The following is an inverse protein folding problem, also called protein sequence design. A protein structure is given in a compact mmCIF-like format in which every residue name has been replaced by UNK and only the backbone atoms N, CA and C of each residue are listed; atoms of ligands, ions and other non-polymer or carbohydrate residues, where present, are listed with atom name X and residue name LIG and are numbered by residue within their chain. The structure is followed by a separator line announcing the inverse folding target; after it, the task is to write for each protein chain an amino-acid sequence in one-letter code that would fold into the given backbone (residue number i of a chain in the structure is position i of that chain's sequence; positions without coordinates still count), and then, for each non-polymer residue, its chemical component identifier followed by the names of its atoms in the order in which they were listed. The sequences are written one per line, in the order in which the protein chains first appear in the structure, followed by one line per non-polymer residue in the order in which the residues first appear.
data_IF_079347262547
#
_entry.id   IF_079347262547
#
_cell.length_a   1.000
_cell.length_b   1.000
_cell.length_c   1.000
_cell.angle_alpha   90.00
_cell.angle_beta   90.00
_cell.angle_gamma   90.00
#
_symmetry.space_group_name_H-M   'P 1'
#
loop_
_entity.id
_entity.type
_entity.pdbx_description
1 polymer ?
#
# COMPACT_ATOMS: atom_id res chain seq x y z
N UNK A 1 48.95 -7.22 7.36
CA UNK A 1 47.94 -8.06 6.35
C UNK A 1 46.61 -8.03 6.77
N UNK A 2 46.19 -7.71 7.72
CA UNK A 2 44.65 -7.95 8.13
C UNK A 2 43.39 -6.96 7.56
N UNK A 3 44.30 -5.62 7.24
CA UNK A 3 43.91 -4.29 6.62
C UNK A 3 43.08 -5.20 5.44
N UNK A 4 44.19 -5.56 4.37
CA UNK A 4 44.03 -6.32 3.18
C UNK A 4 43.00 -7.07 3.08
N UNK A 5 42.80 -8.16 3.98
CA UNK A 5 42.28 -9.10 4.10
C UNK A 5 40.52 -8.78 4.03
N UNK A 6 40.24 -7.58 5.30
CA UNK A 6 39.00 -7.17 4.99
C UNK A 6 38.29 -6.31 4.22
N UNK A 7 39.44 -5.83 3.48
CA UNK A 7 38.98 -5.15 2.29
C UNK A 7 38.58 -5.49 1.29
N UNK A 8 39.47 -7.03 0.87
CA UNK A 8 39.02 -7.88 -0.04
C UNK A 8 37.63 -8.91 0.26
N UNK A 9 36.99 -8.81 1.73
CA UNK A 9 35.96 -9.64 1.90
C UNK A 9 34.84 -8.33 2.06
N UNK A 10 35.26 -7.38 2.18
CA UNK A 10 34.33 -6.50 1.77
C UNK A 10 33.42 -5.84 0.54
N UNK A 11 34.58 -5.89 0.03
CA UNK A 11 34.61 -6.05 -1.50
C UNK A 11 33.36 -6.85 -2.19
N UNK A 12 33.18 -8.23 -1.57
CA UNK A 12 32.28 -9.42 -2.26
C UNK A 12 31.01 -9.26 -1.44
N UNK A 13 30.89 -8.49 -0.15
CA UNK A 13 29.45 -9.07 0.90
C UNK A 13 28.96 -7.70 0.12
N UNK A 14 29.36 -6.41 0.12
CA UNK A 14 28.50 -4.94 -0.65
C UNK A 14 27.85 -5.27 -1.79
N UNK A 15 27.82 -5.93 -2.43
CA UNK A 15 27.21 -6.41 -3.93
C UNK A 15 25.94 -7.35 -3.63
N UNK A 16 25.75 -8.34 -2.51
CA UNK A 16 24.91 -8.98 -2.66
C UNK A 16 23.99 -8.17 -0.88
N UNK A 17 24.81 -7.33 -0.25
CA UNK A 17 24.11 -6.35 0.98
C UNK A 17 23.07 -5.49 0.05
N UNK A 18 23.26 -4.60 -1.14
CA UNK A 18 22.65 -3.95 -1.81
C UNK A 18 21.34 -4.68 -2.73
N UNK A 19 21.81 -5.94 -2.88
CA UNK A 19 20.18 -6.34 -3.47
C UNK A 19 19.84 -6.86 -3.21
N UNK A 20 19.33 -7.27 -1.50
CA UNK A 20 19.13 -8.03 -0.61
C UNK A 20 17.98 -6.79 0.45
N UNK A 21 18.32 -5.27 -0.02
CA UNK A 21 17.88 -4.33 0.62
C UNK A 21 16.69 -3.83 -0.60
N UNK A 22 16.73 -4.42 -1.65
CA UNK A 22 16.02 -4.19 -3.09
C UNK A 22 14.91 -4.85 -3.09
N UNK A 23 14.87 -6.07 -2.76
CA UNK A 23 14.45 -6.99 -2.89
C UNK A 23 13.29 -6.96 -1.83
N UNK A 24 13.88 -6.78 -0.33
CA UNK A 24 13.21 -6.35 0.57
C UNK A 24 12.35 -5.45 0.39
N UNK A 25 12.52 -4.51 0.06
CA UNK A 25 11.49 -3.39 -0.23
C UNK A 25 10.31 -3.69 -1.75
N UNK A 26 10.86 -4.77 -2.40
CA UNK A 26 9.79 -5.22 -3.13
C UNK A 26 8.57 -6.19 -2.30
N UNK A 27 9.32 -7.34 -1.69
CA UNK A 27 8.39 -8.02 -0.73
C UNK A 27 7.53 -7.55 0.10
N UNK A 28 8.22 -5.98 0.63
CA UNK A 28 7.16 -5.62 1.54
C UNK A 28 5.75 -4.89 0.88
N UNK A 29 6.51 -4.25 -0.53
CA UNK A 29 4.91 -3.32 -0.87
C UNK A 29 4.21 -4.33 -1.44
N UNK A 30 4.73 -6.03 -2.01
CA UNK A 30 3.61 -6.78 -2.26
C UNK A 30 3.44 -7.06 -0.95
N UNK A 31 3.58 -7.46 -0.42
CA UNK A 31 2.58 -7.59 1.24
C UNK A 31 1.45 -6.48 1.59
N UNK A 32 1.91 -5.45 1.53
CA UNK A 32 1.24 -4.41 1.66
C UNK A 32 0.06 -4.52 0.34
N UNK A 33 0.28 -4.78 -0.89
CA UNK A 33 -0.52 -5.00 -1.84
C UNK A 33 -1.58 -5.68 -1.79
N UNK A 34 -1.21 -7.11 -0.74
CA UNK A 34 -2.25 -8.23 -0.85
C UNK A 34 -2.98 -7.60 0.78
N UNK A 35 -2.56 -6.64 1.76
CA UNK A 35 -3.15 -5.86 2.91
C UNK A 35 -3.76 -5.71 2.04
N UNK A 36 -3.65 -4.37 1.13
CA UNK A 36 -5.14 -3.36 0.61
C UNK A 36 -6.02 -4.38 -0.13
N UNK A 37 -5.75 -5.87 -1.06
CA UNK A 37 -6.89 -6.26 -1.61
C UNK A 37 -7.82 -7.11 -0.83
N UNK A 38 -7.18 -7.30 0.16
CA UNK A 38 -7.71 -8.37 1.87
C UNK A 38 -8.81 -6.94 2.40
N UNK A 39 -8.10 -6.42 2.47
CA UNK A 39 -8.56 -4.74 3.15
C UNK A 39 -10.13 -4.21 2.78
N UNK A 40 -9.76 -4.73 1.34
CA UNK A 40 -11.09 -3.85 0.39
C UNK A 40 -12.09 -4.84 0.07
N UNK A 41 -11.78 -6.00 0.30
CA UNK A 41 -12.65 -7.65 0.03
C UNK A 41 -13.23 -7.30 1.64
N UNK A 42 -13.28 -7.48 2.70
CA UNK A 42 -13.51 -7.29 3.93
C UNK A 42 -14.56 -6.63 4.16
N UNK A 43 -13.77 -4.72 3.35
CA UNK A 43 -14.92 -3.80 3.60
C UNK A 43 -15.99 -3.64 3.05
N UNK A 44 -15.80 -4.11 1.64
CA UNK A 44 -17.54 -4.69 0.78
C UNK A 44 -17.84 -6.27 1.33
N UNK A 45 -17.77 -6.99 2.08
CA UNK A 45 -18.09 -7.33 2.69
C UNK A 45 -19.41 -6.73 3.71
N UNK A 46 -18.54 -5.92 4.84
CA UNK A 46 -18.89 -5.24 5.29
C UNK A 46 -20.37 -4.93 4.87
N UNK A 47 -19.87 -3.78 4.43
CA UNK A 47 -20.62 -2.94 3.51
C UNK A 47 -21.86 -3.60 2.50
N UNK A 48 -21.47 -4.19 2.14
CA UNK A 48 -22.43 -5.35 1.84
C UNK A 48 -23.88 -5.82 2.95
N UNK A 49 -23.33 -6.07 3.99
CA UNK A 49 -24.56 -6.61 5.14
C UNK A 49 -24.93 -5.46 5.58
N UNK A 50 -24.35 -4.14 5.26
CA UNK A 50 -25.37 -2.81 6.03
C UNK A 50 -25.74 -2.41 4.73
N UNK A 51 -25.98 -3.01 3.72
CA UNK A 51 -26.52 -2.44 2.39
C UNK A 51 -26.04 -0.79 2.00
N UNK A 52 -24.66 -0.60 2.10
CA UNK A 52 -23.80 0.52 1.67
C UNK A 52 -23.18 0.34 0.76
N UNK A 53 -24.05 -0.18 -0.94
CA UNK A 53 -22.60 -0.45 -1.61
C UNK A 53 -23.15 0.19 -3.50
N UNK A 54 -24.22 0.91 -3.29
CA UNK A 54 -24.52 1.51 -4.40
C UNK A 54 -23.53 2.82 -4.51
N UNK A 55 -23.71 4.00 -3.10
CA UNK A 55 -23.10 5.52 -2.98
C UNK A 55 -22.17 5.54 -3.65
N UNK A 56 -21.61 6.89 -4.12
CA UNK A 56 -20.15 7.02 -4.73
C UNK A 56 -19.59 8.05 -3.90
N UNK A 57 -20.52 9.19 -3.42
CA UNK A 57 -20.34 10.25 -3.27
C UNK A 57 -19.75 10.46 -1.70
N UNK A 58 -18.83 9.17 -0.90
CA UNK A 58 -18.36 9.28 -0.08
C UNK A 58 -18.92 9.51 1.39
N UNK A 59 -20.00 9.98 1.43
CA UNK A 59 -21.15 9.91 2.29
C UNK A 59 -21.46 8.84 3.26
N UNK A 60 -21.17 7.58 2.66
CA UNK A 60 -21.22 6.06 3.83
C UNK A 60 -20.06 6.11 3.97
N UNK A 61 -19.59 5.22 5.08
CA UNK A 61 -18.56 4.45 5.97
C UNK A 61 -19.25 3.18 7.00
N UNK A 62 -18.02 2.50 7.55
CA UNK A 62 -18.53 1.00 7.48
C UNK A 62 -17.32 1.33 9.28
N UNK A 63 -17.63 1.16 10.38
CA UNK A 63 -16.93 0.89 11.09
C UNK A 63 -15.68 -0.10 11.43
N UNK A 64 -14.65 -0.77 10.84
CA UNK A 64 -13.93 -1.38 11.47
C UNK A 64 -13.71 -2.03 12.82
N UNK A 65 -13.43 -3.05 13.52
CA UNK A 65 -13.48 -3.53 15.18
C UNK A 65 -12.32 -2.81 15.73
N UNK A 66 -12.52 -1.63 16.56
CA UNK A 66 -11.66 -1.03 17.25
C UNK A 66 -10.88 0.08 16.31
N UNK A 67 -11.38 0.62 15.20
CA UNK A 67 -11.25 1.45 14.51
C UNK A 67 -11.59 2.90 13.58
N UNK A 68 -10.86 3.64 13.15
CA UNK A 68 -11.68 4.98 12.54
C UNK A 68 -12.47 4.35 11.75
N UNK A 69 -13.78 5.53 11.14
CA UNK A 69 -14.94 4.75 10.12
C UNK A 69 -14.14 5.11 8.67
N UNK A 70 -14.03 3.83 8.24
CA UNK A 70 -13.96 3.54 6.53
C UNK A 70 -14.52 3.88 5.67
N UNK A 71 -14.20 5.43 5.32
CA UNK A 71 -15.40 6.09 4.34
C UNK A 71 -15.57 5.03 2.81
N UNK A 72 -16.76 4.78 2.15
CA UNK A 72 -17.07 4.35 1.34
C UNK A 72 -17.32 5.17 -0.34
N UNK A 73 -17.08 4.13 -1.12
CA UNK A 73 -17.45 4.98 -2.62
C UNK A 73 -17.40 3.45 -3.28
N UNK A 74 -18.82 2.88 -3.47
CA UNK A 74 -19.09 2.25 -4.28
C UNK A 74 -19.35 0.48 -3.24
N UNK A 75 -19.27 0.80 -2.19
CA UNK A 75 -19.01 -0.39 -1.21
C UNK A 75 -17.86 -1.10 -0.88
N UNK A 76 -16.95 -0.34 -1.70
CA UNK A 76 -15.23 -0.27 -1.00
C UNK A 76 -14.77 0.98 -0.23
N UNK A 77 -13.42 0.84 0.54
CA UNK A 77 -12.76 1.68 0.83
C UNK A 77 -12.74 2.93 -0.27
N UNK A 78 -12.79 3.51 -0.10
CA UNK A 78 -12.04 5.14 -1.11
C UNK A 78 -10.68 5.31 -0.70
N UNK A 79 -10.18 6.06 -1.68
CA UNK A 79 -8.51 6.11 -1.87
C UNK A 79 -7.72 6.76 -0.45
N UNK A 80 -8.85 7.53 0.33
CA UNK A 80 -8.18 8.23 1.37
C UNK A 80 -8.55 7.36 2.80
N UNK A 81 -9.06 6.07 2.63
CA UNK A 81 -9.26 5.20 3.92
C UNK A 81 -8.83 4.00 3.54
N UNK A 82 -8.18 3.54 2.65
CA UNK A 82 -7.65 2.25 2.23
C UNK A 82 -6.74 2.05 3.22
N UNK A 83 -5.76 3.01 3.26
CA UNK A 83 -4.42 2.51 3.83
C UNK A 83 -4.65 2.26 5.56
N UNK A 84 -5.67 3.23 6.10
CA UNK A 84 -6.38 2.95 7.25
C UNK A 84 -6.92 1.31 7.38
N UNK A 85 -8.11 1.28 6.69
CA UNK A 85 -8.80 -0.23 6.23
C UNK A 85 -7.37 -1.38 6.10
N UNK A 86 -6.29 -1.05 5.11
CA UNK A 86 -5.38 -2.42 5.18
C UNK A 86 -4.10 -2.33 6.13
N UNK A 87 -4.43 -1.53 7.50
CA UNK A 87 -3.07 -0.95 8.57
C UNK A 87 -2.10 -0.66 7.88
N UNK A 88 -1.88 -0.05 6.74
CA UNK A 88 -0.89 0.84 6.66
C UNK A 88 -0.27 1.99 7.05
N UNK A 89 0.80 1.43 7.88
CA UNK A 89 1.29 2.85 8.61
C UNK A 89 1.73 3.79 7.88
N UNK A 90 1.59 5.01 7.61
CA UNK A 90 2.75 6.37 7.49
C UNK A 90 3.90 6.47 7.63
N UNK A 91 3.88 5.62 8.76
CA UNK A 91 5.77 5.38 8.91
C UNK A 91 6.56 4.67 8.61
N UNK A 92 5.89 3.53 7.73
CA UNK A 92 6.26 2.30 7.18
C UNK A 92 6.20 2.35 5.38
N UNK A 93 5.30 3.09 4.91
CA UNK A 93 5.02 3.41 3.61
C UNK A 93 4.76 4.77 3.80
N UNK A 94 5.10 5.30 2.58
CA UNK A 94 4.77 6.69 2.01
C UNK A 94 3.12 6.36 1.33
N UNK A 95 2.17 7.26 1.87
CA UNK A 95 1.01 7.09 0.89
C UNK A 95 0.18 8.39 0.62
N UNK A 96 0.18 8.61 -0.48
CA UNK A 96 -0.34 10.15 -1.43
C UNK A 96 -1.78 9.88 -1.82
N UNK A 97 -2.67 10.76 -1.64
CA UNK A 97 -3.48 10.56 -2.48
C UNK A 97 -4.00 11.60 -3.54
N UNK A 98 -4.15 11.41 -4.76
CA UNK A 98 -4.50 12.41 -5.74
C UNK A 98 -5.13 11.94 -6.61
N UNK A 99 -6.38 12.97 -7.01
CA UNK A 99 -7.65 12.74 -8.02
C UNK A 99 -8.72 11.34 -7.39
N UNK A 100 -8.37 11.11 -6.25
CA UNK A 100 -9.17 10.01 -5.86
C UNK A 100 -8.14 8.40 -6.39
N UNK A 101 -7.34 8.80 -6.43
CA UNK A 101 -6.71 7.36 -6.30
C UNK A 101 -5.36 7.47 -5.40
N UNK A 102 -5.39 6.44 -4.52
CA UNK A 102 -4.41 6.22 -3.55
C UNK A 102 -3.05 5.52 -4.16
N UNK A 103 -1.89 6.23 -4.01
CA UNK A 103 -0.44 5.31 -4.32
C UNK A 103 0.05 5.07 -2.62
N UNK A 104 0.78 3.74 -2.96
CA UNK A 104 1.35 3.60 -1.49
C UNK A 104 2.78 3.37 -2.27
N UNK A 105 3.90 3.90 -1.42
CA UNK A 105 5.21 3.63 -2.07
C UNK A 105 5.85 3.27 -0.55
N UNK A 106 7.17 2.96 -1.03
CA UNK A 106 8.27 2.52 -0.46
C UNK A 106 8.64 3.75 0.21
N UNK A 107 9.59 3.58 1.20
CA UNK A 107 9.99 5.26 1.48
C UNK A 107 11.26 5.04 2.25
N UNK A 108 12.64 6.34 2.15
CA UNK A 108 13.85 6.38 2.87
C UNK A 108 13.67 6.41 4.34
N UNK A 109 13.20 7.46 4.70
CA UNK A 109 13.05 8.16 5.98
C UNK A 109 11.15 7.84 6.60
N UNK A 110 10.75 6.60 7.02
CA UNK A 110 9.74 6.65 7.90
C UNK A 110 8.50 7.27 7.28
N UNK A 111 8.31 7.20 5.83
CA UNK A 111 7.26 7.44 4.72
C UNK A 111 7.07 8.96 4.72
N UNK A 112 8.00 10.16 5.03
CA UNK A 112 7.87 11.20 4.64
C UNK A 112 8.47 11.40 3.31
N UNK A 113 9.05 10.75 2.53
CA UNK A 113 9.92 10.53 1.40
C UNK A 113 9.31 9.43 0.51
N UNK A 114 8.99 9.51 -0.53
CA UNK A 114 8.27 8.50 -1.32
C UNK A 114 10.03 8.04 -2.45
N UNK A 115 10.09 6.61 -2.30
CA UNK A 115 10.72 5.86 -3.65
C UNK A 115 10.27 5.84 -4.68
N UNK A 116 10.49 7.02 -5.62
CA UNK A 116 10.41 7.00 -6.75
C UNK A 116 10.28 5.70 -7.71
N UNK A 117 9.09 4.87 -8.23
CA UNK A 117 9.22 4.03 -8.81
C UNK A 117 9.16 2.51 -8.10
N UNK A 118 9.01 3.04 -6.84
CA UNK A 118 8.70 1.23 -6.21
C UNK A 118 7.52 1.86 -5.07
N UNK A 119 6.36 1.09 -6.20
CA UNK A 119 4.53 2.10 -5.87
C UNK A 119 3.86 0.85 -5.98
N UNK A 120 2.65 1.02 -5.94
CA UNK A 120 1.30 0.44 -6.52
C UNK A 120 0.37 1.50 -5.88
N UNK A 121 -0.49 1.32 -6.89
CA UNK A 121 -2.01 2.30 -6.59
C UNK A 121 -3.26 1.45 -6.68
N UNK A 122 -4.44 2.26 -5.85
CA UNK A 122 -5.74 1.56 -5.43
C UNK A 122 -6.61 2.54 -5.73
N UNK A 123 -7.48 2.49 -7.19
CA UNK A 123 -8.39 3.47 -6.88
C UNK A 123 -10.05 2.53 -6.78
N UNK A 124 -10.38 3.39 -6.16
CA UNK A 124 -11.59 2.99 -5.97
C UNK A 124 -12.67 2.62 -7.31
N UNK A 125 -13.74 1.78 -6.62
CA UNK A 125 -14.99 1.72 -8.18
C UNK A 125 -15.22 2.87 -8.64
N UNK A 126 -15.29 3.35 -10.11
CA UNK A 126 -16.59 4.77 -10.22
C UNK A 126 -17.60 5.06 -10.94
N UNK A 127 -18.33 3.05 -10.70
CA UNK A 127 -19.88 3.06 -10.38
C UNK A 127 -19.99 1.88 -9.52
N UNK A 128 -21.44 1.61 -9.08
CA UNK A 128 -21.97 0.72 -8.40
C UNK A 128 -21.42 -0.36 -9.51
N UNK A 129 -21.18 -1.68 -8.39
CA UNK A 129 -21.17 -3.05 -9.13
C UNK A 129 -20.09 -3.21 -9.54
N UNK A 130 -19.03 -2.46 -9.70
CA UNK A 130 -17.60 -2.52 -10.23
C UNK A 130 -16.97 -2.75 -9.17
N UNK A 131 -15.72 -2.94 -9.57
CA UNK A 131 -14.38 -3.58 -8.64
C UNK A 131 -13.15 -2.68 -8.41
N UNK A 132 -12.34 -2.58 -7.30
CA UNK A 132 -11.73 -1.36 -7.62
C UNK A 132 -10.49 -1.88 -8.39
N UNK A 133 -9.80 -0.70 -8.81
CA UNK A 133 -8.32 -2.03 -9.55
C UNK A 133 -7.13 -1.34 -8.25
N UNK A 134 -6.57 -2.47 -7.94
CA UNK A 134 -5.25 -2.57 -7.31
C UNK A 134 -3.72 -2.53 -8.93
N UNK A 135 -3.15 -1.74 -8.83
CA UNK A 135 -1.98 -1.94 -10.00
C UNK A 135 -0.87 -2.71 -9.54
N UNK A 136 -0.12 -3.24 -10.49
CA UNK A 136 0.67 -4.18 -10.36
C UNK A 136 1.91 -3.40 -9.08
N UNK A 137 2.70 -3.75 -8.61
CA UNK A 137 3.91 -3.12 -8.10
C UNK A 137 5.21 -2.10 -9.01
N UNK A 138 5.17 -1.65 -8.97
CA UNK A 138 6.42 -1.11 -9.80
C UNK A 138 7.68 -0.91 -8.98
N UNK A 139 7.93 -1.96 -9.04
CA UNK A 139 9.71 -2.11 -8.76
C UNK A 139 11.06 -1.36 -9.35
N UNK A 140 11.41 -0.63 -9.86
CA UNK A 140 12.02 -0.46 -11.03
C UNK A 140 13.22 0.62 -10.05
N UNK A 141 12.41 1.08 -9.53
CA UNK A 141 13.31 2.12 -8.17
C UNK A 141 13.31 2.07 -7.08
N UNK A 142 13.22 0.46 -6.72
CA UNK A 142 13.22 -0.21 -5.15
C UNK A 142 14.53 -0.27 -5.90
#
# INVERSE_FOLDING_TARGET
MVIVVLGILAAVALPKFADLGKDARKATLQGAQGAVKSAAAIVHAKALAESKTTTGDDSESVTLEGSTAITLKYGYPNAATIDEAAGISSSDYHVAVASGVSTISGTKDGGSTAIGSCNFTYTPPASAGAVPTISAVTSSGC
#
